data_IF_728720993376
#
_entry.id   IF_728720993376
#
_cell.length_a   1.000
_cell.length_b   1.000
_cell.length_c   1.000
_cell.angle_alpha   90.00
_cell.angle_beta   90.00
_cell.angle_gamma   90.00
#
_symmetry.space_group_name_H-M   'P 1'
#
loop_
_entity.id
_entity.type
_entity.pdbx_description
1 polymer ?
#
# COMPACT_ATOMS: atom_id res chain seq x y z
N UNK A 1 12.96 -9.13 44.51
CA UNK A 1 13.12 -9.89 43.72
C UNK A 1 13.38 -8.83 42.08
N UNK A 2 14.50 -9.45 41.38
CA UNK A 2 14.96 -8.95 40.29
C UNK A 2 14.12 -9.33 39.13
N UNK A 3 13.13 -8.68 38.37
CA UNK A 3 12.68 -8.77 37.49
C UNK A 3 13.32 -9.14 36.25
N UNK A 4 13.17 -10.30 35.70
CA UNK A 4 14.02 -10.65 34.00
C UNK A 4 13.16 -9.74 33.79
N UNK A 5 14.26 -9.23 32.62
CA UNK A 5 13.41 -8.71 31.72
C UNK A 5 12.73 -9.61 30.40
N UNK A 6 11.54 -9.45 30.69
CA UNK A 6 10.25 -9.90 29.74
C UNK A 6 10.93 -9.59 28.28
N UNK A 7 11.03 -10.66 27.59
CA UNK A 7 11.04 -10.89 25.97
C UNK A 7 10.29 -9.79 25.27
N UNK A 8 10.49 -8.53 24.68
CA UNK A 8 9.71 -7.97 23.75
C UNK A 8 8.49 -8.68 23.37
N UNK A 9 7.27 -7.93 23.49
CA UNK A 9 6.18 -8.82 22.76
C UNK A 9 5.72 -8.42 21.60
N UNK A 10 5.17 -8.53 20.36
CA UNK A 10 4.46 -7.65 19.68
C UNK A 10 3.10 -7.95 19.36
N UNK A 11 1.92 -7.70 19.37
CA UNK A 11 0.65 -8.29 18.53
C UNK A 11 0.04 -7.47 17.77
N UNK A 12 0.55 -7.87 16.38
CA UNK A 12 -0.48 -7.36 15.25
C UNK A 12 -1.82 -7.53 15.34
N UNK A 13 -2.35 -6.54 15.46
CA UNK A 13 -3.97 -6.55 14.80
C UNK A 13 -4.78 -5.73 13.71
N UNK A 14 -5.38 -6.80 13.46
CA UNK A 14 -6.31 -6.18 12.06
C UNK A 14 -7.33 -7.05 12.15
N UNK A 15 -8.18 -6.34 11.40
CA UNK A 15 -10.21 -7.14 10.68
C UNK A 15 -9.42 -7.70 10.13
N UNK A 16 -9.03 -7.30 8.95
CA UNK A 16 -8.50 -7.97 7.55
C UNK A 16 -7.60 -9.18 7.56
N UNK A 17 -7.41 -10.29 6.86
CA UNK A 17 -6.34 -10.99 6.74
C UNK A 17 -5.21 -10.66 5.63
N UNK A 18 -4.17 -10.45 6.56
CA UNK A 18 -2.77 -9.66 5.85
C UNK A 18 -2.98 -8.25 5.11
N UNK A 19 -3.37 -7.62 5.62
CA UNK A 19 -3.61 -6.09 5.58
C UNK A 19 -2.61 -5.69 4.70
N UNK A 20 -2.64 -4.61 4.02
CA UNK A 20 -1.51 -3.93 3.08
C UNK A 20 -0.59 -3.38 3.83
N UNK A 21 -0.89 -2.94 5.08
CA UNK A 21 0.18 -2.25 5.98
C UNK A 21 0.96 -3.14 6.66
N UNK A 22 0.68 -4.21 6.47
CA UNK A 22 0.89 -5.23 7.92
C UNK A 22 2.10 -5.86 7.11
N UNK A 23 1.54 -6.45 5.65
CA UNK A 23 2.82 -7.15 4.58
C UNK A 23 3.82 -6.42 4.68
N UNK A 24 3.77 -4.64 4.07
CA UNK A 24 4.80 -4.01 3.66
C UNK A 24 5.44 -3.36 4.66
N UNK A 25 4.84 -3.04 5.73
CA UNK A 25 5.27 -1.99 6.67
C UNK A 25 5.79 -2.93 8.29
N UNK A 26 5.48 -3.97 8.33
CA UNK A 26 5.62 -4.64 9.57
C UNK A 26 6.42 -6.07 9.30
N UNK A 27 5.62 -6.86 8.10
CA UNK A 27 6.30 -8.41 8.16
C UNK A 27 7.72 -8.20 7.81
N UNK A 28 7.96 -7.57 6.71
CA UNK A 28 9.43 -7.43 6.56
C UNK A 28 10.33 -7.54 7.38
N UNK A 29 10.16 -6.64 8.75
CA UNK A 29 10.76 -6.62 10.09
C UNK A 29 10.66 -7.85 10.95
N UNK A 30 10.01 -8.89 11.12
CA UNK A 30 9.38 -9.58 11.79
C UNK A 30 9.92 -10.40 12.13
N UNK A 31 11.10 -11.44 10.59
CA UNK A 31 11.77 -11.83 10.70
C UNK A 31 13.15 -12.10 11.62
N UNK A 32 13.54 -10.82 11.22
CA UNK A 32 14.58 -10.36 11.82
C UNK A 32 14.16 -10.21 13.41
N UNK A 33 12.97 -9.53 13.81
CA UNK A 33 12.89 -9.39 15.15
C UNK A 33 13.04 -10.32 16.01
N UNK A 34 12.13 -11.16 15.30
CA UNK A 34 12.29 -12.64 16.01
C UNK A 34 13.41 -13.11 16.29
N UNK A 35 14.22 -13.60 15.46
CA UNK A 35 16.07 -14.05 15.31
C UNK A 35 16.28 -13.20 16.77
N UNK A 36 16.26 -12.16 17.17
CA UNK A 36 16.31 -10.95 18.22
C UNK A 36 16.06 -11.49 19.54
N UNK A 37 14.98 -12.09 19.35
CA UNK A 37 14.42 -12.85 20.55
C UNK A 37 12.97 -12.13 21.03
N UNK A 38 12.40 -11.15 20.08
CA UNK A 38 10.72 -10.30 20.42
C UNK A 38 10.47 -11.31 19.71
N UNK A 39 8.94 -11.56 20.66
CA UNK A 39 8.02 -12.59 20.23
C UNK A 39 7.22 -11.65 19.12
N UNK A 40 6.71 -12.02 18.20
CA UNK A 40 5.67 -11.46 17.47
C UNK A 40 4.49 -12.53 16.89
N UNK A 41 3.38 -12.18 17.30
CA UNK A 41 2.22 -12.78 16.73
C UNK A 41 1.13 -11.95 15.89
N UNK A 42 0.67 -12.18 15.43
CA UNK A 42 -0.70 -11.58 14.26
C UNK A 42 -1.93 -12.82 14.85
N UNK A 43 -2.78 -11.36 15.02
CA UNK A 43 -4.03 -11.94 15.41
C UNK A 43 -5.12 -11.01 14.25
N UNK A 44 -6.03 -12.19 13.57
CA UNK A 44 -6.99 -11.09 12.87
C UNK A 44 -8.57 -11.04 13.33
N UNK A 45 -8.96 -10.01 13.75
CA UNK A 45 -9.66 -10.22 15.15
C UNK A 45 -11.13 -10.55 14.49
N UNK A 46 -11.48 -10.45 13.16
CA UNK A 46 -12.94 -11.24 12.27
C UNK A 46 -12.90 -12.81 12.14
N UNK A 47 -11.77 -13.21 12.59
CA UNK A 47 -11.74 -14.45 12.07
C UNK A 47 -12.10 -15.60 13.76
N UNK A 48 -11.95 -14.61 14.86
CA UNK A 48 -12.45 -14.62 16.32
C UNK A 48 -13.71 -14.32 16.48
N UNK A 49 -14.35 -14.85 17.05
CA UNK A 49 -15.37 -15.05 18.31
C UNK A 49 -15.07 -13.94 19.05
N UNK A 50 -15.68 -12.62 19.24
CA UNK A 50 -14.99 -11.67 20.66
C UNK A 50 -15.39 -12.18 21.90
N UNK A 51 -14.39 -12.10 22.80
CA UNK A 51 -14.74 -12.84 24.10
C UNK A 51 -13.53 -11.91 25.04
N UNK A 52 -14.15 -11.06 25.82
CA UNK A 52 -13.43 -9.70 26.23
C UNK A 52 -12.82 -10.11 27.38
N UNK A 53 -12.91 -11.17 27.75
CA UNK A 53 -11.83 -12.01 28.93
C UNK A 53 -10.56 -12.74 28.02
N UNK A 54 -10.58 -13.98 26.67
CA UNK A 54 -9.78 -14.17 26.31
C UNK A 54 -8.80 -12.78 25.72
N UNK A 55 -9.15 -11.94 25.02
CA UNK A 55 -8.97 -10.62 24.12
C UNK A 55 -7.90 -10.16 25.61
N UNK A 56 -8.34 -9.79 26.47
CA UNK A 56 -7.34 -9.05 27.42
C UNK A 56 -6.51 -9.98 28.22
N UNK A 57 -6.74 -11.23 28.52
CA UNK A 57 -5.67 -11.84 28.59
C UNK A 57 -4.64 -12.37 27.55
N UNK A 58 -4.50 -12.24 26.37
CA UNK A 58 -3.85 -12.52 25.19
C UNK A 58 -3.08 -11.07 24.90
N UNK A 59 -3.28 -9.93 25.23
CA UNK A 59 -3.11 -8.80 24.92
C UNK A 59 -2.15 -7.75 26.02
N UNK A 60 -2.68 -8.08 27.33
CA UNK A 60 -1.88 -7.84 28.49
C UNK A 60 -0.51 -7.91 27.94
N UNK A 61 0.11 -6.69 28.66
CA UNK A 61 1.58 -6.74 28.57
C UNK A 61 2.39 -6.84 27.49
N UNK A 62 1.80 -6.68 25.84
CA UNK A 62 1.76 -6.87 25.03
C UNK A 62 1.88 -5.07 24.06
N UNK A 63 3.07 -4.86 23.33
CA UNK A 63 3.46 -3.52 22.22
C UNK A 63 1.94 -4.59 21.43
N UNK A 64 1.17 -3.23 20.63
CA UNK A 64 0.40 -3.42 19.73
C UNK A 64 0.68 -2.65 18.57
N UNK A 65 0.61 -3.42 17.21
CA UNK A 65 0.68 -2.79 16.04
C UNK A 65 -0.91 -2.89 15.80
N UNK A 66 -1.34 -1.85 15.91
CA UNK A 66 -3.30 -2.14 15.12
C UNK A 66 -2.79 -1.66 13.66
N UNK A 67 -2.95 -2.43 12.23
CA UNK A 67 -3.14 -2.34 11.02
C UNK A 67 -4.41 -2.17 10.59
N UNK A 68 -4.70 -1.01 10.17
CA UNK A 68 -6.03 -0.28 9.24
C UNK A 68 -7.34 -0.13 9.92
N UNK A 69 -7.61 -0.85 10.71
CA UNK A 69 -8.78 -1.28 11.32
C UNK A 69 -9.21 -2.02 12.22
N UNK A 70 -10.04 -1.98 13.45
CA UNK A 70 -10.60 -2.85 14.28
C UNK A 70 -12.03 -2.63 14.77
N UNK A 71 -12.75 -3.43 14.72
CA UNK A 71 -14.30 -3.73 15.17
C UNK A 71 -14.55 -2.91 16.84
N UNK A 72 -15.62 -2.19 16.71
CA UNK A 72 -15.91 -1.64 18.05
C UNK A 72 -15.53 -1.88 19.23
N UNK A 73 -16.10 -3.33 19.49
CA UNK A 73 -15.74 -4.25 20.41
C UNK A 73 -14.50 -4.17 20.92
N UNK A 74 -13.37 -4.62 20.10
CA UNK A 74 -11.81 -4.21 20.12
C UNK A 74 -11.62 -2.84 20.97
N UNK A 75 -11.87 -2.07 20.19
CA UNK A 75 -11.55 -0.79 20.25
C UNK A 75 -11.80 -0.41 22.01
N UNK A 76 -13.23 -0.54 22.26
CA UNK A 76 -13.89 -0.59 23.42
C UNK A 76 -13.31 -1.21 24.56
N UNK A 77 -12.40 -2.68 24.38
CA UNK A 77 -12.00 -2.98 25.17
C UNK A 77 -10.06 -2.89 25.09
N UNK A 78 -9.36 -2.09 24.37
CA UNK A 78 -8.58 -1.46 24.58
C UNK A 78 -8.42 -0.39 25.07
N UNK A 79 -9.67 0.89 24.78
CA UNK A 79 -9.85 1.76 25.51
C UNK A 79 -9.53 1.32 27.08
N UNK A 80 -10.52 0.70 27.52
CA UNK A 80 -11.17 0.21 29.05
C UNK A 80 -9.70 -0.66 29.67
N UNK A 81 -9.08 -1.30 29.05
CA UNK A 81 -7.91 -1.72 29.75
C UNK A 81 -6.51 -1.03 28.99
N UNK A 82 -6.22 0.01 28.38
CA UNK A 82 -5.38 1.37 28.27
C UNK A 82 -4.22 0.56 28.95
N UNK A 83 -3.86 1.21 30.26
CA UNK A 83 -2.85 0.88 31.09
C UNK A 83 -1.95 -0.67 31.47
N UNK A 84 -2.77 -1.45 30.93
CA UNK A 84 -2.88 -3.07 30.58
C UNK A 84 -1.92 -3.35 29.49
N UNK A 85 -1.78 -2.41 28.83
CA UNK A 85 -0.79 -2.64 27.21
C UNK A 85 0.32 -1.97 27.39
N UNK A 86 1.36 -2.27 26.51
CA UNK A 86 2.49 -1.56 26.28
C UNK A 86 1.91 -0.81 25.41
N UNK A 87 3.43 -0.26 24.21
CA UNK A 87 3.04 0.63 23.68
C UNK A 87 1.85 0.60 22.24
N UNK A 88 1.36 1.08 22.04
CA UNK A 88 0.04 1.15 21.16
C UNK A 88 0.54 1.94 20.11
N UNK A 89 0.71 1.12 18.59
CA UNK A 89 1.18 2.27 17.29
C UNK A 89 0.01 2.09 16.58
N UNK A 90 -0.46 2.68 15.94
CA UNK A 90 -1.73 2.65 14.74
C UNK A 90 -1.15 2.99 13.14
N UNK A 91 -0.83 2.28 12.54
CA UNK A 91 -0.48 2.24 11.23
C UNK A 91 -1.35 2.67 10.15
N UNK A 92 -1.38 3.24 9.74
CA UNK A 92 -2.14 4.06 8.57
C UNK A 92 -1.75 4.37 7.13
N UNK A 93 -2.55 3.76 6.22
CA UNK A 93 -2.09 4.44 4.96
C UNK A 93 -3.18 5.29 4.27
N UNK A 94 -4.18 5.08 4.66
CA UNK A 94 -5.44 6.41 4.18
C UNK A 94 -6.38 6.68 5.37
N UNK A 95 -7.01 7.71 5.07
CA UNK A 95 -8.45 8.37 6.17
C UNK A 95 -9.24 7.65 5.51
N UNK A 96 -10.18 7.39 6.49
CA UNK A 96 -11.52 6.77 5.82
C UNK A 96 -12.52 8.18 5.93
N UNK A 97 -12.56 8.38 4.27
CA UNK A 97 -13.53 9.22 3.84
C UNK A 97 -15.19 8.39 3.43
N UNK A 98 -15.85 8.92 3.44
CA UNK A 98 -17.61 8.44 3.22
C UNK A 98 -17.18 7.58 1.43
N UNK A 99 -16.35 8.58 0.73
CA UNK A 99 -15.94 8.13 -0.94
C UNK A 99 -15.37 6.88 -0.88
N UNK A 100 -14.16 7.20 -0.05
CA UNK A 100 -13.34 6.08 -0.37
C UNK A 100 -13.91 4.43 0.09
N UNK A 101 -14.80 4.54 1.57
CA UNK A 101 -15.59 3.29 2.05
C UNK A 101 -16.59 3.15 1.02
N UNK A 102 -16.73 4.09 0.25
CA UNK A 102 -18.31 3.46 -1.62
C UNK A 102 -17.46 2.76 -2.32
N UNK A 103 -16.47 3.65 -2.72
CA UNK A 103 -15.51 2.97 -3.68
C UNK A 103 -15.00 1.18 -3.52
N UNK A 104 -14.47 1.35 -2.05
CA UNK A 104 -14.19 -0.16 -1.37
C UNK A 104 -15.43 -1.27 -1.71
N UNK A 105 -16.86 -0.49 -1.70
CA UNK A 105 -17.39 -1.03 -1.13
C UNK A 105 -18.47 -1.77 -2.42
N UNK A 106 -18.03 -1.18 -3.73
CA UNK A 106 -18.68 -0.89 -4.70
C UNK A 106 -20.28 -0.30 -4.38
N UNK A 107 -20.03 0.87 -3.69
CA UNK A 107 -21.87 1.44 -3.42
C UNK A 107 -21.56 3.12 -3.65
N UNK A 108 -22.91 3.86 -3.93
CA UNK A 108 -22.76 5.02 -3.94
C UNK A 108 -22.23 5.85 -2.21
N UNK A 109 -21.67 7.27 -2.42
CA UNK A 109 -21.26 7.65 -0.86
C UNK A 109 -22.90 8.25 -0.50
N UNK A 110 -22.62 8.18 0.77
CA UNK A 110 -23.59 8.48 1.86
C UNK A 110 -24.09 9.85 1.63
N UNK A 111 -25.50 10.21 1.66
CA UNK A 111 -25.93 11.50 1.84
C UNK A 111 -24.94 12.45 2.29
N UNK A 112 -24.36 14.09 2.53
CA UNK A 112 -23.79 14.51 2.81
C UNK A 112 -24.02 15.04 4.53
N UNK A 113 -23.09 14.95 5.67
CA UNK A 113 -23.61 15.39 6.48
C UNK A 113 -23.72 14.11 7.74
N UNK A 114 -23.59 12.74 7.38
CA UNK A 114 -23.06 11.55 8.23
C UNK A 114 -21.87 11.14 7.96
N UNK A 115 -20.90 11.61 9.17
CA UNK A 115 -19.78 10.57 9.06
C UNK A 115 -19.89 8.74 9.38
N UNK A 116 -18.66 8.15 8.45
CA UNK A 116 -19.34 7.04 8.67
C UNK A 116 -18.50 6.08 9.80
N UNK A 117 -19.51 5.20 10.25
CA UNK A 117 -18.68 4.82 11.24
C UNK A 117 -17.27 4.34 11.73
N UNK A 118 -17.00 3.64 10.34
CA UNK A 118 -15.24 3.42 10.16
C UNK A 118 -14.15 4.73 10.01
N UNK A 119 -14.74 5.80 10.13
CA UNK A 119 -14.36 6.87 10.51
C UNK A 119 -14.41 7.53 11.89
N UNK A 120 -15.35 7.53 12.56
CA UNK A 120 -15.41 7.86 13.99
C UNK A 120 -14.75 6.42 14.94
N UNK A 121 -14.63 4.97 14.20
CA UNK A 121 -13.68 4.38 14.39
C UNK A 121 -12.01 5.08 14.42
N UNK A 122 -11.86 5.14 13.39
CA UNK A 122 -10.51 5.57 13.02
C UNK A 122 -10.02 6.79 14.19
N UNK A 123 -11.27 7.85 14.66
CA UNK A 123 -10.52 8.68 15.50
C UNK A 123 -10.51 8.28 16.87
N UNK A 124 -11.24 7.07 17.38
CA UNK A 124 -10.97 6.34 18.42
C UNK A 124 -9.73 5.79 18.22
N UNK A 125 -9.55 5.64 17.53
CA UNK A 125 -7.60 5.02 17.32
C UNK A 125 -6.56 5.69 17.67
N UNK A 126 -6.56 6.94 16.93
CA UNK A 126 -6.18 8.09 17.06
C UNK A 126 -5.82 7.94 18.62
N UNK A 127 -6.82 8.63 19.15
CA UNK A 127 -6.83 8.85 20.77
C UNK A 127 -6.44 7.53 21.72
N UNK A 128 -6.60 6.39 21.23
CA UNK A 128 -6.29 4.98 21.98
C UNK A 128 -4.30 4.73 21.47
N UNK A 129 -3.82 5.58 20.52
CA UNK A 129 -2.31 5.09 20.32
C UNK A 129 -1.11 6.25 20.69
N UNK A 130 0.12 5.41 21.19
CA UNK A 130 1.01 6.65 21.75
C UNK A 130 1.80 7.15 20.47
N UNK A 131 1.16 6.65 19.23
CA UNK A 131 2.23 6.83 17.92
C UNK A 131 1.20 6.33 17.01
N UNK A 132 1.09 7.37 16.15
CA UNK A 132 0.37 7.25 14.99
C UNK A 132 1.41 7.00 13.29
N UNK A 133 1.86 5.71 12.80
CA UNK A 133 2.71 5.31 11.60
C UNK A 133 2.29 5.62 10.55
N UNK A 134 2.47 6.55 9.92
CA UNK A 134 2.01 6.71 8.36
C UNK A 134 2.86 6.77 7.20
N UNK A 135 2.10 6.55 6.21
CA UNK A 135 3.08 5.59 5.11
C UNK A 135 3.28 6.65 3.66
N UNK A 136 2.99 7.93 3.96
CA UNK A 136 3.16 9.18 3.33
C UNK A 136 3.51 10.39 3.60
N UNK A 137 4.36 11.14 3.27
CA UNK A 137 4.44 12.68 3.86
C UNK A 137 2.72 13.31 4.10
N UNK A 138 2.36 13.01 2.81
CA UNK A 138 0.81 13.76 2.88
C UNK A 138 0.14 14.02 4.40
N UNK A 139 0.07 11.83 4.61
CA UNK A 139 -0.20 11.63 5.50
C UNK A 139 0.00 12.58 7.10
N UNK A 140 1.64 12.33 6.97
CA UNK A 140 2.27 12.78 8.13
C UNK A 140 1.73 14.44 8.33
N UNK A 141 2.05 15.24 7.11
CA UNK A 141 1.35 16.80 7.48
C UNK A 141 -0.48 16.89 7.71
N UNK A 142 -1.07 15.82 7.28
CA UNK A 142 -2.52 15.69 7.65
C UNK A 142 -2.72 15.63 9.12
N UNK A 143 -1.81 14.53 9.65
CA UNK A 143 -2.05 14.24 11.02
C UNK A 143 -0.97 15.04 11.89
N UNK A 144 -0.45 16.09 11.88
CA UNK A 144 0.64 16.54 12.99
C UNK A 144 -0.33 17.38 13.78
N UNK A 145 -1.48 17.52 13.38
CA UNK A 145 -2.04 18.48 14.28
C UNK A 145 -3.30 17.99 15.01
N UNK A 146 -3.27 16.66 14.55
CA UNK A 146 -4.71 15.73 15.04
C UNK A 146 -3.79 14.75 16.67
N UNK A 147 -2.68 14.49 16.19
CA UNK A 147 -1.80 13.22 17.25
C UNK A 147 -0.86 14.22 17.43
N UNK A 148 -0.50 13.88 18.81
CA UNK A 148 0.85 14.55 19.57
C UNK A 148 2.51 13.61 18.75
N UNK A 149 2.18 12.38 18.35
CA UNK A 149 3.09 11.87 17.54
C UNK A 149 2.85 10.79 16.26
N UNK A 150 3.54 11.26 15.27
CA UNK A 150 3.05 11.07 14.32
C UNK A 150 4.74 10.79 13.56
N UNK A 151 5.15 9.23 12.41
CA UNK A 151 6.05 9.15 12.10
C UNK A 151 5.90 8.79 11.06
N UNK A 152 6.72 8.93 9.94
CA UNK A 152 6.75 8.64 8.71
C UNK A 152 7.33 6.81 8.66
N UNK A 153 6.48 5.92 7.74
CA UNK A 153 7.76 5.20 7.61
C UNK A 153 7.26 4.25 5.88
N UNK A 154 8.53 5.08 4.93
CA UNK A 154 7.99 4.54 3.47
C UNK A 154 8.42 3.24 3.63
N UNK A 155 7.23 2.71 2.18
CA UNK A 155 7.36 1.72 2.20
C UNK A 155 8.88 0.90 1.54
N UNK A 156 8.95 -0.78 2.15
CA UNK A 156 10.42 -1.02 1.65
C UNK A 156 10.16 -2.05 0.18
N UNK A 157 11.62 -2.17 -0.07
CA UNK A 157 11.55 -2.99 -1.48
C UNK A 157 11.34 -4.66 -0.77
N UNK A 158 10.10 -4.95 -0.99
CA UNK A 158 9.84 -6.19 -0.84
C UNK A 158 10.67 -7.15 -2.12
N UNK A 159 11.61 -8.25 -1.83
CA UNK A 159 11.47 -8.68 -2.42
C UNK A 159 12.97 -8.81 -3.28
N UNK A 160 13.40 -9.57 -4.56
CA UNK A 160 14.33 -9.26 -5.47
C UNK A 160 13.69 -8.20 -6.52
N UNK A 161 14.78 -7.29 -7.35
CA UNK A 161 14.25 -6.88 -8.43
C UNK A 161 14.57 -8.21 -9.59
N UNK A 162 14.27 -8.17 -10.41
CA UNK A 162 14.07 -9.03 -11.71
C UNK A 162 15.68 -9.06 -12.15
N UNK A 163 16.27 -9.64 -13.29
CA UNK A 163 16.38 -9.03 -14.48
C UNK A 163 15.75 -8.23 -15.40
N UNK A 164 15.98 -7.51 -16.77
CA UNK A 164 15.34 -7.18 -17.36
C UNK A 164 15.22 -7.71 -18.79
N UNK A 165 15.44 -9.21 -18.87
CA UNK A 165 15.53 -9.63 -20.12
C UNK A 165 13.95 -9.89 -21.08
N UNK A 166 13.40 -9.63 -20.60
CA UNK A 166 12.11 -9.55 -20.56
C UNK A 166 11.28 -8.45 -21.59
N UNK A 167 12.49 -7.16 -21.45
CA UNK A 167 12.24 -6.37 -22.21
C UNK A 167 12.72 -6.11 -23.81
N UNK A 168 13.86 -7.28 -24.04
CA UNK A 168 14.19 -7.57 -25.03
C UNK A 168 13.06 -8.40 -25.92
N UNK A 169 11.89 -9.24 -25.51
CA UNK A 169 11.15 -9.77 -26.20
C UNK A 169 10.11 -8.70 -26.96
N UNK A 170 9.69 -9.43 -27.85
CA UNK A 170 8.55 -8.61 -28.83
C UNK A 170 7.32 -8.03 -28.09
N UNK A 171 7.34 -8.72 -27.33
CA UNK A 171 5.58 -8.91 -26.58
C UNK A 171 5.47 -8.10 -25.40
N UNK A 172 5.23 -7.10 -25.56
CA UNK A 172 5.19 -5.97 -24.22
C UNK A 172 4.03 -6.09 -23.32
N UNK A 173 3.80 -6.47 -21.85
CA UNK A 173 2.56 -6.16 -21.12
C UNK A 173 3.12 -4.84 -20.36
N UNK A 174 1.80 -3.94 -20.53
CA UNK A 174 1.20 -2.94 -20.50
C UNK A 174 0.58 -3.22 -19.18
N UNK A 175 0.76 -2.92 -17.18
CA UNK A 175 0.12 -3.33 -16.48
C UNK A 175 -0.81 -2.44 -15.87
N UNK A 176 -1.57 -2.79 -14.91
CA UNK A 176 -1.88 -1.81 -14.18
C UNK A 176 -2.85 -3.36 -12.90
N UNK A 177 -2.51 -2.84 -12.00
CA UNK A 177 -2.52 -3.24 -10.51
C UNK A 177 -2.92 -2.75 -9.03
N UNK A 178 -4.23 -2.64 -9.41
CA UNK A 178 -4.93 -1.62 -8.43
C UNK A 178 -5.95 -2.36 -7.49
N UNK A 179 -6.30 -1.68 -6.71
CA UNK A 179 -7.57 -1.87 -6.03
C UNK A 179 -8.78 -1.41 -6.27
N UNK A 180 -10.24 -2.12 -6.19
CA UNK A 180 -11.60 -1.18 -6.27
C UNK A 180 -11.18 0.00 -6.11
N UNK A 181 -10.79 0.67 -5.08
CA UNK A 181 -10.47 1.88 -4.57
C UNK A 181 -10.10 2.73 -5.82
N UNK A 182 -9.17 2.07 -6.70
CA UNK A 182 -8.13 2.58 -7.80
C UNK A 182 -8.99 2.62 -9.31
N UNK A 183 -10.56 2.08 -9.06
CA UNK A 183 -11.52 1.72 -10.44
C UNK A 183 -11.42 3.00 -11.13
N UNK A 184 -12.08 4.17 -10.55
CA UNK A 184 -12.36 5.59 -11.57
C UNK A 184 -11.05 6.03 -12.01
N UNK A 185 -9.76 5.94 -11.40
CA UNK A 185 -8.50 6.08 -12.11
C UNK A 185 -8.28 5.87 -13.16
N UNK A 186 -8.49 4.38 -13.45
CA UNK A 186 -7.94 3.63 -14.75
C UNK A 186 -9.12 4.10 -15.65
N UNK A 187 -10.36 4.24 -15.08
CA UNK A 187 -11.77 4.45 -16.47
C UNK A 187 -11.21 5.30 -17.00
N UNK A 188 -10.33 6.35 -16.19
CA UNK A 188 -10.13 7.51 -17.29
C UNK A 188 -9.20 7.59 -18.41
N UNK A 189 -8.54 6.35 -18.18
CA UNK A 189 -7.44 5.87 -19.69
C UNK A 189 -8.06 4.72 -20.88
N UNK A 190 -9.66 4.74 -20.83
CA UNK A 190 -10.12 3.53 -21.55
C UNK A 190 -10.07 4.17 -22.56
N UNK A 191 -9.99 5.03 -23.12
CA UNK A 191 -9.82 5.56 -24.50
C UNK A 191 -8.20 6.04 -24.64
N UNK A 192 -7.44 5.54 -23.90
CA UNK A 192 -6.11 6.05 -24.46
C UNK A 192 -5.20 4.60 -24.69
N UNK A 193 -6.29 3.55 -23.65
CA UNK A 193 -5.51 2.00 -23.85
C UNK A 193 -6.21 1.29 -24.96
N UNK A 194 -7.63 1.51 -25.35
CA UNK A 194 -8.15 1.06 -26.77
C UNK A 194 -7.62 1.36 -28.06
N UNK A 195 -7.21 3.00 -27.81
CA UNK A 195 -5.88 3.70 -28.93
C UNK A 195 -4.68 2.98 -29.20
N UNK A 196 -3.69 2.98 -27.87
CA UNK A 196 -2.29 2.04 -28.03
C UNK A 196 -2.97 1.01 -28.49
N UNK A 197 -3.47 -0.10 -28.02
CA UNK A 197 -4.25 -1.51 -28.40
C UNK A 197 -4.11 -1.58 -29.65
N UNK A 198 -5.16 -0.32 -30.67
CA UNK A 198 -5.71 -0.59 -32.18
C UNK A 198 -3.88 -0.86 -33.28
N UNK A 199 -3.16 0.43 -32.59
CA UNK A 199 -2.05 1.02 -32.98
C UNK A 199 -0.41 -0.15 -32.96
N UNK A 200 -0.64 -0.70 -31.39
CA UNK A 200 0.75 -1.34 -31.43
C UNK A 200 0.12 -3.07 -31.06
N UNK A 201 0.23 -3.81 -32.06
CA UNK A 201 -0.11 -5.21 -32.36
C UNK A 201 0.78 -6.09 -31.09
N UNK A 202 2.21 -5.72 -31.27
CA UNK A 202 3.14 -6.04 -30.34
C UNK A 202 2.87 -5.94 -28.69
N UNK A 203 2.08 -5.30 -28.51
CA UNK A 203 1.59 -5.28 -26.70
C UNK A 203 0.39 -5.80 -26.55
N UNK A 204 0.08 -6.58 -24.87
CA UNK A 204 -1.25 -6.46 -24.46
C UNK A 204 -1.14 -5.37 -23.44
N UNK A 205 -2.50 -5.55 -22.76
CA UNK A 205 -3.22 -4.73 -21.76
C UNK A 205 -3.52 -5.89 -20.23
N UNK A 206 -2.72 -5.33 -19.31
CA UNK A 206 -3.48 -6.52 -18.01
C UNK A 206 -3.60 -5.73 -17.14
N UNK A 207 -5.24 -5.90 -16.71
CA UNK A 207 -5.88 -5.52 -15.61
C UNK A 207 -6.20 -6.51 -14.40
N UNK A 208 -5.67 -6.04 -13.00
CA UNK A 208 -5.82 -6.72 -12.15
C UNK A 208 -7.84 -6.16 -11.34
N UNK A 209 -8.54 -6.48 -12.10
CA UNK A 209 -9.72 -6.42 -11.35
C UNK A 209 -10.64 -7.01 -11.80
N UNK A 210 -10.44 -8.67 -12.51
CA UNK A 210 -11.65 -9.29 -12.27
C UNK A 210 -13.06 -9.68 -13.08
N UNK A 211 -13.64 -9.86 -11.98
CA UNK A 211 -15.12 -9.58 -12.18
C UNK A 211 -16.00 -7.84 -12.18
N UNK A 212 -14.84 -7.08 -11.76
CA UNK A 212 -15.27 -6.26 -11.50
C UNK A 212 -14.22 -4.76 -12.26
N UNK A 213 -14.14 -5.18 -13.31
CA UNK A 213 -13.77 -4.80 -14.51
C UNK A 213 -15.22 -3.71 -15.08
N UNK A 214 -14.81 -2.81 -15.11
CA UNK A 214 -15.73 -1.83 -15.73
C UNK A 214 -16.26 -1.86 -17.40
N UNK A 215 -17.63 -2.03 -17.68
CA UNK A 215 -18.08 -2.65 -19.00
C UNK A 215 -16.46 -0.81 -19.74
N UNK A 216 -16.69 -0.15 -19.89
CA UNK A 216 -15.89 0.78 -20.59
C UNK A 216 -14.46 -0.10 -20.72
N UNK A 217 -13.77 -1.04 -20.23
CA UNK A 217 -12.81 -0.96 -20.61
C UNK A 217 -12.79 -2.36 -21.22
N UNK A 218 -14.17 -2.83 -21.17
CA UNK A 218 -14.08 -4.69 -21.54
C UNK A 218 -13.65 -4.87 -23.00
N UNK A 219 -13.38 -3.68 -24.14
CA UNK A 219 -13.76 -3.82 -25.48
C UNK A 219 -12.51 -3.73 -25.66
N UNK A 220 -11.05 -3.48 -25.36
CA UNK A 220 -9.77 -3.09 -25.16
C UNK A 220 -9.43 -4.08 -25.59
N UNK A 221 -8.55 -4.36 -27.07
CA UNK A 221 -7.91 -5.08 -27.86
C UNK A 221 -6.88 -6.20 -27.00
N UNK A 222 -6.22 -7.89 -26.98
CA UNK A 222 -5.83 -8.51 -26.14
C UNK A 222 -5.62 -7.43 -24.72
N UNK A 223 -6.79 -7.14 -23.89
CA UNK A 223 -7.01 -6.91 -22.55
C UNK A 223 -7.18 -9.06 -22.41
N UNK A 224 -6.15 -8.87 -20.82
CA UNK A 224 -6.38 -9.85 -20.19
C UNK A 224 -6.29 -9.53 -18.33
N UNK A 225 -7.63 -10.03 -17.73
CA UNK A 225 -8.08 -9.44 -16.61
C UNK A 225 -7.69 -10.54 -15.06
N UNK A 226 -7.62 -9.98 -14.71
CA UNK A 226 -7.30 -11.26 -13.29
C UNK A 226 -8.18 -10.55 -12.04
N UNK A 227 -8.02 -11.72 -11.46
CA UNK A 227 -9.35 -11.98 -10.07
C UNK A 227 -8.25 -11.26 -9.53
N UNK A 228 -8.23 -9.89 -8.47
CA UNK A 228 -7.79 -9.25 -7.49
C UNK A 228 -7.06 -10.31 -6.07
N UNK A 229 -6.32 -11.01 -5.80
CA UNK A 229 -6.05 -11.51 -5.11
C UNK A 229 -5.36 -11.01 -3.33
N UNK A 230 -5.48 -11.27 -2.24
CA UNK A 230 -4.36 -11.60 -1.14
C UNK A 230 -3.33 -10.70 -1.25
N UNK A 231 -2.86 -9.96 -0.58
CA UNK A 231 -1.49 -9.21 -0.60
C UNK A 231 -0.54 -9.91 -0.73
N UNK A 232 -0.58 -11.07 0.06
CA UNK A 232 0.69 -12.19 0.29
C UNK A 232 0.49 -12.65 -1.20
N UNK A 233 -0.82 -13.32 -1.70
CA UNK A 233 -0.42 -13.47 -3.35
C UNK A 233 -0.02 -12.87 -4.03
N UNK A 234 -0.70 -11.43 -4.16
CA UNK A 234 -0.06 -10.30 -4.65
C UNK A 234 1.69 -10.06 -4.56
N UNK A 235 2.29 -10.53 -3.61
CA UNK A 235 3.43 -10.27 -3.62
C UNK A 235 4.16 -11.58 -4.01
N UNK A 236 3.86 -12.88 -3.98
CA UNK A 236 4.15 -14.34 -4.86
C UNK A 236 4.08 -13.52 -6.32
N UNK A 237 2.66 -12.77 -6.83
CA UNK A 237 2.60 -12.55 -8.57
C UNK A 237 3.84 -11.35 -9.00
N UNK A 238 3.72 -10.54 -7.99
CA UNK A 238 5.06 -9.48 -8.73
C UNK A 238 6.36 -9.76 -8.12
N UNK A 239 6.59 -10.92 -7.80
CA UNK A 239 8.05 -11.67 -8.32
C UNK A 239 8.11 -12.50 -9.16
N UNK A 240 7.04 -12.78 -9.81
CA UNK A 240 6.93 -13.93 -11.35
C UNK A 240 6.90 -13.28 -12.19
N UNK A 241 5.63 -12.30 -12.25
CA UNK A 241 4.84 -11.43 -13.25
C UNK A 241 6.04 -10.52 -13.71
N UNK A 242 6.39 -10.03 -15.41
CA UNK A 242 6.99 -9.49 -15.65
C UNK A 242 5.93 -8.40 -16.35
N UNK A 243 5.96 -7.43 -16.61
CA UNK A 243 5.68 -6.06 -17.61
C UNK A 243 6.63 -5.09 -18.07
N UNK A 244 6.58 -4.61 -19.06
CA UNK A 244 7.21 -3.70 -19.51
C UNK A 244 6.65 -1.74 -18.80
N UNK A 245 5.59 -1.68 -19.10
CA UNK A 245 5.23 -0.35 -18.70
C UNK A 245 4.10 -1.02 -17.08
N UNK A 246 4.14 0.21 -16.92
CA UNK A 246 3.35 0.07 -15.00
C UNK A 246 2.67 1.51 -15.39
N UNK A 247 1.20 1.10 -15.05
CA UNK A 247 -0.05 2.21 -15.49
C UNK A 247 -0.24 2.65 -13.82
N UNK A 248 -0.17 4.01 -13.45
CA UNK A 248 -0.30 4.51 -12.19
C UNK A 248 -1.23 6.09 -12.17
N UNK A 249 -2.06 5.73 -12.50
CA UNK A 249 -3.24 6.94 -12.83
C UNK A 249 -3.74 7.31 -11.21
N UNK A 250 -3.72 8.56 -11.10
CA UNK A 250 -4.53 8.82 -9.43
C UNK A 250 -5.21 10.12 -10.03
N UNK A 251 -6.43 9.73 -9.77
CA UNK A 251 -7.55 11.06 -10.01
C UNK A 251 -7.18 12.43 -8.77
N UNK A 252 -7.50 13.47 -8.71
CA UNK A 252 -7.42 14.38 -8.03
C UNK A 252 -8.49 14.24 -7.14
N UNK A 253 -7.67 13.65 -5.70
CA UNK A 253 -9.16 14.15 -4.65
C UNK A 253 -7.93 13.77 -3.34
N UNK A 254 -8.80 13.29 -2.41
CA UNK A 254 -7.94 13.95 -0.60
C UNK A 254 -7.17 12.48 -0.99
N UNK A 255 -7.69 11.26 -0.60
CA UNK A 255 -7.56 9.86 -0.45
C UNK A 255 -6.17 9.65 -1.94
N UNK A 256 -6.19 9.93 -3.09
CA UNK A 256 -5.13 9.56 -3.98
C UNK A 256 -4.19 10.85 -3.58
N UNK A 257 -4.21 11.51 -3.04
CA UNK A 257 -3.39 12.58 -2.43
C UNK A 257 -2.45 12.02 -1.02
N UNK A 258 -3.00 11.66 -0.37
CA UNK A 258 -2.51 10.73 0.73
C UNK A 258 -1.87 9.43 0.50
N UNK A 259 -1.77 8.74 -0.75
CA UNK A 259 -1.31 7.51 -0.81
C UNK A 259 0.22 7.66 -0.81
N UNK A 260 0.42 6.07 -0.85
CA UNK A 260 2.12 6.04 -0.46
C UNK A 260 2.76 6.19 -2.18
N UNK A 261 3.94 5.86 -2.25
CA UNK A 261 4.36 5.51 -3.61
C UNK A 261 5.02 4.39 -3.79
N UNK A 262 3.78 3.03 -3.24
CA UNK A 262 4.40 1.98 -3.08
C UNK A 262 4.48 1.13 -4.87
N UNK A 263 3.33 1.74 -5.50
CA UNK A 263 3.32 1.14 -7.22
C UNK A 263 4.40 1.34 -7.62
N UNK A 264 4.84 2.71 -7.31
CA UNK A 264 6.41 2.55 -7.58
C UNK A 264 7.28 1.30 -7.52
N UNK A 265 7.23 0.66 -6.32
CA UNK A 265 8.36 -0.58 -6.23
C UNK A 265 7.45 -1.66 -6.59
N UNK A 266 6.33 -1.40 -6.56
CA UNK A 266 5.16 -2.82 -7.56
C UNK A 266 5.64 -2.87 -8.77
N UNK A 267 5.50 -1.74 -9.40
CA UNK A 267 6.06 -2.25 -11.08
C UNK A 267 7.45 -2.02 -11.39
N UNK A 268 7.63 -1.80 -10.33
CA UNK A 268 9.92 -1.72 -10.34
C UNK A 268 10.16 -3.63 -9.85
N UNK A 269 9.51 -4.06 -9.21
CA UNK A 269 9.87 -5.34 -9.21
C UNK A 269 8.78 -6.24 -10.23
N UNK A 270 8.48 -6.05 -10.92
CA UNK A 270 7.64 -6.58 -12.23
C UNK A 270 8.46 -6.33 -13.67
N UNK A 271 10.06 -5.47 -13.33
CA UNK A 271 10.90 -5.09 -14.16
C UNK A 271 10.27 -4.17 -15.33
N UNK A 272 9.18 -3.73 -14.99
CA UNK A 272 8.78 -2.49 -15.57
C UNK A 272 9.06 -1.14 -15.68
N UNK A 273 8.87 -0.18 -15.81
CA UNK A 273 8.73 1.49 -15.95
C UNK A 273 7.31 2.00 -16.23
N UNK A 274 7.16 2.56 -15.16
CA UNK A 274 6.05 3.23 -14.63
C UNK A 274 5.73 4.58 -15.55
N UNK A 275 4.84 5.10 -15.72
CA UNK A 275 3.57 6.36 -16.25
C UNK A 275 2.81 6.59 -14.92
N UNK A 276 3.11 7.59 -14.41
CA UNK A 276 2.61 7.97 -13.01
C UNK A 276 1.94 9.66 -13.52
N UNK A 277 0.70 9.83 -12.54
CA UNK A 277 0.02 11.15 -11.97
C UNK A 277 0.91 11.79 -12.16
N UNK A 278 0.90 13.32 -12.55
CA UNK A 278 1.86 14.48 -11.94
C UNK A 278 1.46 14.97 -11.05
N UNK A 279 1.60 14.41 -9.74
CA UNK A 279 1.05 14.77 -8.42
C UNK A 279 1.58 13.73 -7.37
N UNK A 280 1.66 14.34 -6.37
CA UNK A 280 1.71 13.55 -4.89
C UNK A 280 1.57 12.27 -5.30
N UNK A 281 2.02 10.76 -4.60
CA UNK A 281 3.26 11.04 -3.86
C UNK A 281 4.18 11.25 -5.36
N UNK A 282 3.89 11.10 -6.38
CA UNK A 282 4.99 10.60 -7.44
C UNK A 282 5.37 11.83 -8.28
N UNK A 283 5.32 13.21 -7.90
CA UNK A 283 5.50 14.20 -8.36
C UNK A 283 7.22 14.30 -7.44
N UNK A 284 7.24 14.19 -6.16
CA UNK A 284 8.02 14.38 -4.77
C UNK A 284 9.50 12.63 -5.45
N UNK A 285 9.28 11.79 -6.02
CA UNK A 285 9.69 10.54 -6.27
C UNK A 285 10.38 9.89 -7.75
N UNK A 286 9.62 10.75 -8.68
CA UNK A 286 10.37 9.78 -10.17
C UNK A 286 10.54 11.13 -10.52
N UNK A 287 11.58 10.93 -10.96
CA UNK A 287 12.38 11.89 -12.07
C UNK A 287 12.10 11.34 -13.65
N UNK A 288 11.23 12.85 -13.87
CA UNK A 288 10.83 12.46 -15.23
C UNK A 288 11.69 12.07 -16.64
N UNK A 289 11.24 11.02 -17.37
CA UNK A 289 12.11 10.30 -18.52
C UNK A 289 13.57 10.15 -18.08
N UNK A 290 13.59 9.89 -16.42
CA UNK A 290 14.75 9.15 -15.81
C UNK A 290 14.63 7.36 -15.52
N UNK A 291 13.66 7.72 -14.44
CA UNK A 291 13.07 6.43 -13.94
C UNK A 291 11.69 6.17 -13.48
N UNK A 292 10.90 7.33 -14.72
CA UNK A 292 9.74 7.11 -14.74
C UNK A 292 9.25 8.06 -15.82
N UNK A 293 7.75 8.08 -16.18
CA UNK A 293 7.28 9.63 -16.98
C UNK A 293 6.09 10.27 -16.35
N UNK A 294 6.03 11.31 -16.09
CA UNK A 294 5.20 11.98 -15.15
C UNK A 294 3.78 12.53 -16.00
N UNK A 295 2.83 12.37 -16.13
CA UNK A 295 1.60 13.03 -16.93
C UNK A 295 0.73 13.54 -16.53
N UNK A 296 0.24 14.54 -17.00
CA UNK A 296 -1.00 15.25 -16.34
C UNK A 296 -2.20 14.53 -16.90
N UNK A 297 -3.40 14.62 -16.82
CA UNK A 297 -4.91 14.50 -16.13
C UNK A 297 -5.25 14.34 -18.07
N UNK A 298 -4.36 14.72 -18.86
CA UNK A 298 -4.76 15.19 -20.52
C UNK A 298 -4.72 13.43 -21.05
N UNK A 299 -5.44 13.19 -21.23
CA UNK A 299 -5.42 11.62 -22.05
C UNK A 299 -4.23 11.50 -23.32
N UNK A 300 -4.05 12.77 -24.00
CA UNK A 300 -3.57 12.80 -24.73
C UNK A 300 -1.41 12.79 -24.00
N UNK A 301 -1.32 13.59 -23.16
CA UNK A 301 -0.23 13.26 -22.61
C UNK A 301 0.07 11.51 -21.97
N UNK A 302 -0.76 10.85 -21.83
CA UNK A 302 -0.77 9.41 -21.42
C UNK A 302 -0.64 8.60 -22.54
N UNK A 303 -1.42 9.19 -23.69
CA UNK A 303 -1.36 8.52 -24.73
C UNK A 303 0.27 8.60 -25.34
N UNK A 304 1.23 10.04 -25.56
CA UNK A 304 2.23 9.95 -25.93
C UNK A 304 3.26 9.53 -25.27
N UNK A 305 2.73 9.37 -23.56
CA UNK A 305 3.95 8.34 -22.61
C UNK A 305 4.05 7.44 -23.16
N UNK A 306 2.93 6.63 -23.33
CA UNK A 306 2.90 5.24 -23.97
C UNK A 306 4.03 5.26 -25.55
N UNK A 307 3.28 5.82 -26.26
CA UNK A 307 4.06 5.96 -27.41
C UNK A 307 5.29 5.55 -27.29
N UNK A 308 6.18 7.03 -26.36
CA UNK A 308 7.35 7.38 -26.48
C UNK A 308 8.35 5.34 -26.27
N UNK A 309 7.39 5.27 -24.72
CA UNK A 309 8.01 3.74 -24.07
C UNK A 309 7.47 2.63 -25.57
N UNK A 310 6.74 2.31 -25.79
CA UNK A 310 7.07 0.92 -26.98
C UNK A 310 7.31 1.60 -28.08
N UNK A 311 8.13 2.71 -28.35
CA UNK A 311 8.57 3.20 -29.83
C UNK A 311 9.94 3.16 -29.66
N UNK A 312 10.60 3.39 -28.26
CA UNK A 312 11.80 3.50 -27.74
C UNK A 312 12.14 2.50 -26.93
N UNK A 313 12.74 1.17 -27.48
CA UNK A 313 12.40 0.32 -26.49
C UNK A 313 14.22 0.15 -25.79
N UNK A 314 15.29 0.70 -26.32
CA UNK A 314 16.04 0.96 -25.54
C UNK A 314 16.73 1.99 -24.94
N UNK A 315 15.93 2.78 -24.85
CA UNK A 315 15.49 4.13 -23.64
C UNK A 315 14.70 3.67 -22.82
N UNK A 316 13.62 2.64 -22.95
CA UNK A 316 12.89 2.29 -21.91
C UNK A 316 13.63 1.17 -21.13
N UNK A 317 14.37 0.30 -21.32
CA UNK A 317 15.31 -0.57 -20.90
C UNK A 317 15.99 0.25 -20.25
N UNK A 318 16.57 1.42 -20.40
CA UNK A 318 17.86 2.26 -19.69
C UNK A 318 17.05 3.16 -18.39
N UNK A 319 15.37 3.08 -18.77
CA UNK A 319 14.58 4.23 -17.53
C UNK A 319 14.32 2.69 -16.61
N UNK A 320 14.06 1.64 -16.73
CA UNK A 320 13.74 0.53 -15.91
C UNK A 320 14.91 0.33 -15.07
N UNK A 321 16.15 0.30 -15.65
CA UNK A 321 17.45 0.19 -14.29
C UNK A 321 17.34 1.50 -13.91
N UNK A 322 17.41 2.27 -14.26
CA UNK A 322 17.16 3.92 -13.45
C UNK A 322 16.12 3.65 -12.29
N UNK A 323 15.18 3.39 -12.91
CA UNK A 323 13.64 2.45 -11.43
C UNK A 323 14.25 1.70 -10.44
N UNK A 324 14.90 0.89 -11.24
CA UNK A 324 15.79 -0.14 -10.20
C UNK A 324 16.77 -0.01 -8.85
N UNK A 325 17.46 1.05 -9.51
CA UNK A 325 18.52 1.87 -8.90
C UNK A 325 17.70 2.19 -8.09
N UNK A 326 16.90 3.37 -8.40
CA UNK A 326 16.14 4.66 -7.28
C UNK A 326 15.34 3.38 -6.19
N UNK A 327 14.87 2.28 -6.78
CA UNK A 327 14.23 1.37 -5.80
C UNK A 327 14.67 0.85 -4.51
N UNK A 328 16.23 0.53 -5.15
CA UNK A 328 17.05 -0.01 -3.89
C UNK A 328 17.16 1.08 -2.82
N UNK A 329 17.66 2.50 -3.65
CA UNK A 329 17.79 3.42 -2.84
C UNK A 329 16.55 3.85 -1.73
N UNK A 330 15.52 4.02 -2.06
CA UNK A 330 14.10 4.68 -1.84
C UNK A 330 13.60 3.82 -0.63
N UNK A 331 13.62 2.35 -1.22
CA UNK A 331 12.78 1.28 -0.39
C UNK A 331 14.20 -0.30 0.25
N UNK A 332 14.99 0.59 0.62
CA UNK A 332 15.61 -0.17 1.89
C UNK A 332 15.16 -0.69 2.63
N UNK A 333 15.17 -1.96 2.84
CA UNK A 333 14.24 -2.94 4.49
C UNK A 333 15.01 -2.84 5.49
N UNK A 334 15.92 -2.45 5.69
CA UNK A 334 16.44 -2.14 6.94
C UNK A 334 16.25 -0.89 7.48
N UNK A 335 15.43 0.06 6.77
CA UNK A 335 14.73 0.89 7.57
C UNK A 335 13.34 0.76 8.31
N UNK A 336 12.64 -0.29 7.64
CA UNK A 336 11.74 -0.30 8.37
C UNK A 336 11.82 -1.57 10.04
N UNK A 337 13.06 -2.08 9.67
CA UNK A 337 13.71 -3.06 10.74
C UNK A 337 13.71 -2.29 11.83
N UNK A 338 15.04 -1.71 11.37
CA UNK A 338 15.46 -0.58 12.80
C UNK A 338 14.02 0.55 13.22
N UNK A 339 12.78 1.22 12.58
CA UNK A 339 12.06 1.78 12.99
C UNK A 339 11.26 0.85 13.65
N UNK A 340 11.19 -0.97 13.55
CA UNK A 340 10.75 -1.46 14.51
C UNK A 340 11.27 -1.99 16.16
N UNK A 341 12.53 -1.71 15.70
CA UNK A 341 13.76 -2.40 16.40
C UNK A 341 14.26 -1.07 17.54
N UNK A 342 13.78 -0.39 17.12
CA UNK A 342 14.00 1.04 18.10
C UNK A 342 12.21 1.59 18.89
N UNK A 343 11.42 0.70 18.59
CA UNK A 343 9.91 0.99 19.01
C UNK A 343 10.02 -0.29 19.91
N UNK A 344 10.54 -1.51 19.88
CA UNK A 344 10.71 -2.73 20.35
C UNK A 344 11.46 -2.90 22.21
N UNK A 345 12.12 -1.74 22.15
CA UNK A 345 12.66 -1.66 23.54
C UNK A 345 11.35 -1.47 24.72
N UNK A 346 10.97 -2.15 25.29
CA UNK A 346 10.27 -1.56 26.32
C UNK A 346 10.65 -0.60 26.84
N UNK A 347 9.90 0.67 27.40
CA UNK A 347 9.83 1.86 27.75
C UNK A 347 9.26 1.17 29.49
N UNK A 348 9.84 1.40 30.10
CA UNK A 348 10.11 1.10 31.54
C UNK A 348 9.04 1.87 31.92
N UNK A 349 7.92 1.11 32.43
CA UNK A 349 7.00 2.04 32.64
C UNK A 349 7.38 2.86 34.10
N UNK A 350 7.27 4.34 33.98
CA UNK A 350 7.48 4.83 35.21
C UNK A 350 6.63 4.72 36.00
#
# INVERSE_FOLDING_TARGET
>A
MTAFPTTPRWIVLSDEAQALEDIYFFLPAMAALRKEGTRVERFETRRWKFSPKLAKARLTGACLLIARSLGREWIEMLENHREQHGRICYLVDHLYSSELLAAEQGTSPPEAGSEPEAAQLQQRLFALADEVVVVSEQLEAALASLHPKVSLLTPPLTGKLPDLHHLEQSDWCIGFHGTLAHREDILTLAPVLRDIQTRHSDSEVELMMGRHLPLALSDIPRLKTMEAVSWGAFQDYCSRRRIAIGLAPLMENSDNRAASWLRFLDITRMGGVGIYSRRAPYVDLIEDGVDGLLVGDDPAEWTAALERLLGDRDATRAMAHNAQHKAHEVGDPLRVLDFWRARSTVARAR
#
